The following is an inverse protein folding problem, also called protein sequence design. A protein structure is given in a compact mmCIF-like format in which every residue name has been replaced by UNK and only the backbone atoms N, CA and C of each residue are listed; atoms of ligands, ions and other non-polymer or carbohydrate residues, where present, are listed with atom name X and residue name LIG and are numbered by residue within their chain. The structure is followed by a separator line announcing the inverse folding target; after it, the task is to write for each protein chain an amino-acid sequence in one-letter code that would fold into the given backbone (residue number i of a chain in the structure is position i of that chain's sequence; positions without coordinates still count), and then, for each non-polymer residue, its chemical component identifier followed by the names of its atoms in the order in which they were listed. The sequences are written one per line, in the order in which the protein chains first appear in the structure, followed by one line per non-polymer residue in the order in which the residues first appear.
data_IF_528488931227
#
_entry.id   IF_528488931227
#
_cell.length_a   1.000
_cell.length_b   1.000
_cell.length_c   1.000
_cell.angle_alpha   90.00
_cell.angle_beta   90.00
_cell.angle_gamma   90.00
#
_symmetry.space_group_name_H-M   'P 1'
#
loop_
_entity.id
_entity.type
_entity.pdbx_description
1 polymer ?
#
# COMPACT_ATOMS: atom_id res chain seq x y z
N UNK A 1 -8.76 78.71 23.16
CA UNK A 1 -9.02 77.91 21.74
C UNK A 1 -8.11 76.98 21.63
N UNK A 2 -8.02 75.34 22.32
CA UNK A 2 -7.42 74.31 21.70
C UNK A 2 -7.63 73.38 20.31
N UNK A 3 -6.69 73.53 19.28
CA UNK A 3 -7.48 72.84 18.40
C UNK A 3 -6.55 71.60 18.84
N UNK A 4 -7.86 70.42 18.88
CA UNK A 4 -6.94 68.84 18.43
C UNK A 4 -7.21 68.41 17.16
N UNK A 5 -5.54 68.56 16.89
CA UNK A 5 -5.79 67.54 15.72
C UNK A 5 -5.15 66.34 15.53
N UNK A 6 -6.62 65.22 15.04
CA UNK A 6 -6.29 64.30 14.95
C UNK A 6 -5.88 63.70 13.77
N UNK A 7 -4.48 62.69 14.03
CA UNK A 7 -3.92 62.56 12.51
C UNK A 7 -4.41 60.87 12.70
N UNK A 8 -5.44 60.65 11.52
CA UNK A 8 -6.00 59.63 10.88
C UNK A 8 -4.45 58.33 10.58
N UNK A 9 -3.88 57.66 10.75
CA UNK A 9 -3.09 56.75 10.50
C UNK A 9 -3.62 55.59 9.84
N UNK A 10 -3.91 55.69 8.60
CA UNK A 10 -4.29 55.00 7.70
C UNK A 10 -3.32 53.57 7.40
N UNK A 11 -3.36 52.84 8.30
CA UNK A 11 -2.28 51.58 8.16
C UNK A 11 -3.25 50.70 7.03
N UNK A 12 -2.09 50.88 6.33
CA UNK A 12 -2.52 49.72 5.07
C UNK A 12 -2.18 48.11 5.61
N UNK A 13 -3.58 47.33 5.84
CA UNK A 13 -3.52 46.26 5.75
C UNK A 13 -3.04 45.31 4.62
N UNK A 14 -1.88 44.88 4.75
CA UNK A 14 -1.64 43.76 3.80
C UNK A 14 -2.25 42.76 4.14
N UNK A 15 -3.86 42.37 3.36
CA UNK A 15 -4.39 41.59 3.19
C UNK A 15 -3.73 40.26 2.42
N UNK A 16 -2.99 39.22 3.23
CA UNK A 16 -1.95 37.59 2.11
C UNK A 16 -3.36 37.55 0.92
N UNK A 17 -2.95 38.08 -0.53
CA UNK A 17 -3.75 37.32 -1.41
C UNK A 17 -3.89 36.24 -1.33
N UNK A 18 -4.95 35.51 -0.70
CA UNK A 18 -5.45 34.32 -0.75
C UNK A 18 -5.87 33.89 -2.02
N UNK A 19 -5.24 33.20 -3.33
CA UNK A 19 -5.07 32.70 -4.41
C UNK A 19 -6.18 31.51 -3.59
N UNK A 20 -7.53 31.88 -4.02
CA UNK A 20 -8.53 30.49 -3.95
C UNK A 20 -8.14 30.03 -5.21
N UNK A 21 -7.54 29.17 -5.44
CA UNK A 21 -7.72 28.21 -6.60
C UNK A 21 -8.65 27.68 -7.03
N UNK A 22 -9.58 28.27 -7.60
CA UNK A 22 -11.09 27.22 -8.25
C UNK A 22 -10.69 25.67 -7.95
N UNK A 23 -11.24 24.74 -7.24
CA UNK A 23 -11.01 23.31 -6.99
C UNK A 23 -11.36 22.80 -8.86
N UNK A 24 -10.07 22.55 -9.35
CA UNK A 24 -10.63 21.49 -11.03
C UNK A 24 -11.17 20.49 -10.48
N UNK A 25 -12.65 20.27 -10.85
CA UNK A 25 -13.42 19.50 -10.54
C UNK A 25 -13.15 18.53 -12.00
N UNK A 26 -13.16 17.16 -11.89
CA UNK A 26 -13.08 16.27 -13.04
C UNK A 26 -14.48 15.83 -13.39
N UNK A 27 -15.08 15.64 -14.47
CA UNK A 27 -16.50 15.19 -14.21
C UNK A 27 -16.45 13.33 -13.83
N UNK A 28 -15.02 12.91 -14.36
CA UNK A 28 -15.07 11.34 -14.25
C UNK A 28 -14.72 11.41 -12.42
N UNK A 29 -14.71 12.03 -12.01
CA UNK A 29 -13.99 11.70 -10.64
C UNK A 29 -15.16 12.11 -9.38
N UNK A 30 -15.57 11.30 -8.78
CA UNK A 30 -16.49 11.68 -7.73
C UNK A 30 -16.42 12.15 -6.40
N UNK A 31 -16.69 12.82 -5.93
CA UNK A 31 -16.76 12.94 -4.29
C UNK A 31 -16.19 12.28 -3.58
N UNK A 32 -16.67 10.89 -3.68
CA UNK A 32 -16.31 9.96 -2.60
C UNK A 32 -15.12 9.04 -3.37
N UNK A 33 -14.39 9.84 -4.73
CA UNK A 33 -13.92 8.90 -5.39
C UNK A 33 -12.54 8.51 -4.31
N UNK A 34 -11.62 7.53 -4.46
CA UNK A 34 -10.67 7.34 -3.11
C UNK A 34 -9.08 8.15 -3.42
N UNK A 35 -8.68 8.35 -5.08
CA UNK A 35 -7.77 9.38 -5.28
C UNK A 35 -8.09 10.56 -5.48
N UNK A 36 -9.31 11.30 -5.13
CA UNK A 36 -9.42 12.46 -5.59
C UNK A 36 -9.03 13.67 -4.69
N UNK A 37 -8.63 13.66 -3.39
CA UNK A 37 -7.33 14.67 -2.89
C UNK A 37 -5.90 14.60 -3.66
N UNK A 38 -5.66 13.40 -3.77
CA UNK A 38 -4.03 13.48 -4.53
C UNK A 38 -4.47 14.00 -6.58
N UNK A 39 -5.31 14.04 -6.48
CA UNK A 39 -5.74 14.27 -8.28
C UNK A 39 -6.11 15.62 -8.00
N UNK A 40 -6.68 15.95 -7.02
CA UNK A 40 -7.07 17.86 -6.96
C UNK A 40 -5.73 18.62 -6.72
N UNK A 41 -4.49 17.80 -5.90
CA UNK A 41 -3.89 18.41 -5.57
C UNK A 41 -2.32 18.66 -6.43
N UNK A 42 -2.49 17.32 -7.42
CA UNK A 42 -1.69 17.84 -8.80
C UNK A 42 -2.12 18.29 -9.87
N UNK A 43 -3.24 18.40 -9.91
CA UNK A 43 -4.02 19.49 -10.64
C UNK A 43 -4.15 20.92 -10.44
N UNK A 44 -4.17 21.55 -8.92
CA UNK A 44 -3.88 23.01 -8.72
C UNK A 44 -2.68 23.00 -8.63
N UNK A 45 -1.60 21.80 -8.45
CA UNK A 45 -0.27 22.58 -8.61
C UNK A 45 0.15 22.33 -9.95
N UNK A 46 -0.92 22.30 -10.88
CA UNK A 46 -0.64 22.62 -12.57
C UNK A 46 0.64 20.85 -13.32
N UNK A 47 0.58 20.06 -11.71
CA UNK A 47 1.50 18.82 -12.34
C UNK A 47 0.72 18.00 -13.19
N UNK A 48 -0.57 17.43 -13.37
CA UNK A 48 -1.32 16.99 -14.40
C UNK A 48 -2.47 17.79 -14.68
N UNK A 49 -3.03 17.15 -15.38
CA UNK A 49 -4.05 18.38 -16.57
C UNK A 49 -4.86 17.27 -17.01
N UNK A 50 -6.35 17.46 -16.98
CA UNK A 50 -6.88 16.70 -17.50
C UNK A 50 -7.10 16.71 -18.70
N UNK A 51 -8.06 15.97 -19.52
CA UNK A 51 -8.63 16.26 -20.79
C UNK A 51 -9.25 16.95 -21.15
N UNK A 52 -9.50 17.16 -22.77
CA UNK A 52 -10.41 18.35 -23.38
C UNK A 52 -11.41 18.05 -22.63
N UNK A 53 -12.31 17.08 -22.78
CA UNK A 53 -13.13 16.91 -22.41
C UNK A 53 -14.15 16.97 -21.00
N UNK A 54 -13.12 17.85 -20.60
CA UNK A 54 -13.11 17.58 -18.62
C UNK A 54 -12.88 16.13 -17.74
N UNK A 55 -12.95 15.38 -17.90
CA UNK A 55 -11.75 14.37 -17.76
C UNK A 55 -10.45 14.18 -17.55
N UNK A 56 -10.84 13.44 -16.28
CA UNK A 56 -9.05 13.27 -15.52
C UNK A 56 -9.04 11.92 -16.11
N UNK A 57 -9.78 10.73 -16.79
CA UNK A 57 -9.17 9.71 -17.45
C UNK A 57 -8.66 8.52 -16.25
N UNK A 58 -9.59 8.68 -14.86
CA UNK A 58 -9.52 7.43 -13.75
C UNK A 58 -8.89 6.45 -13.83
N UNK A 59 -9.38 5.80 -15.29
CA UNK A 59 -9.03 4.35 -15.86
C UNK A 59 -8.11 4.13 -16.24
N UNK A 60 -7.87 5.33 -17.28
CA UNK A 60 -6.64 5.45 -18.89
C UNK A 60 -5.53 4.84 -18.22
N UNK A 61 -4.68 4.15 -18.65
CA UNK A 61 -3.59 3.58 -18.57
C UNK A 61 -2.58 5.49 -19.19
N UNK A 62 -1.21 5.30 -18.07
CA UNK A 62 -0.32 6.14 -18.11
C UNK A 62 0.27 5.83 -19.03
N UNK A 63 0.67 6.29 -20.18
CA UNK A 63 2.08 6.26 -20.96
C UNK A 63 3.43 6.58 -20.55
N UNK A 64 4.60 6.31 -21.20
CA UNK A 64 5.65 6.71 -20.71
C UNK A 64 5.90 7.95 -20.89
N UNK A 65 5.69 8.29 -22.60
CA UNK A 65 5.51 10.17 -22.20
C UNK A 65 4.45 10.90 -21.45
N UNK A 66 4.06 10.90 -20.77
CA UNK A 66 3.04 11.05 -20.26
C UNK A 66 3.54 10.83 -18.75
N UNK A 67 4.03 10.10 -18.57
CA UNK A 67 4.55 10.04 -17.31
C UNK A 67 6.34 10.88 -16.87
N UNK A 68 6.98 10.89 -18.27
CA UNK A 68 7.88 11.94 -18.26
C UNK A 68 7.43 13.38 -18.15
N UNK A 69 6.75 13.64 -18.68
CA UNK A 69 5.94 15.31 -18.73
C UNK A 69 5.60 15.82 -17.29
N UNK A 70 4.71 14.53 -16.71
CA UNK A 70 3.90 14.52 -15.43
C UNK A 70 5.28 14.99 -13.94
N UNK A 71 6.11 14.41 -14.86
CA UNK A 71 7.94 14.17 -13.26
C UNK A 71 8.66 15.31 -13.57
N UNK A 72 8.83 16.04 -14.78
CA UNK A 72 9.39 17.04 -15.54
C UNK A 72 8.80 18.05 -14.84
N UNK A 73 7.56 17.87 -15.10
CA UNK A 73 6.67 19.01 -14.29
C UNK A 73 7.14 19.49 -12.62
N UNK A 74 6.15 17.88 -12.33
CA UNK A 74 6.29 17.78 -10.71
C UNK A 74 8.14 18.18 -9.98
N UNK A 75 8.94 18.68 -10.46
CA UNK A 75 10.64 18.65 -10.38
C UNK A 75 10.95 19.68 -11.32
N UNK A 76 10.17 21.09 -11.58
CA UNK A 76 10.28 22.27 -12.20
C UNK A 76 11.44 21.79 -12.84
N UNK A 77 11.96 20.67 -13.29
CA UNK A 77 12.93 21.22 -14.68
C UNK A 77 13.21 22.12 -15.44
N UNK A 78 14.25 22.47 -15.83
CA UNK A 78 14.23 23.01 -17.09
C UNK A 78 14.57 22.57 -18.36
N UNK A 79 13.67 22.15 -19.41
CA UNK A 79 13.53 21.69 -20.49
C UNK A 79 14.17 22.38 -21.72
N UNK A 80 15.53 23.54 -21.51
CA UNK A 80 16.12 24.14 -22.41
C UNK A 80 17.52 23.64 -22.74
N UNK A 81 17.71 23.56 -23.79
CA UNK A 81 19.40 23.28 -24.43
C UNK A 81 19.86 21.93 -23.62
N UNK A 82 18.86 20.93 -23.66
CA UNK A 82 18.90 19.06 -23.49
C UNK A 82 19.55 18.66 -24.36
N UNK A 83 20.62 17.57 -23.86
CA UNK A 83 20.88 16.82 -24.71
C UNK A 83 19.69 15.69 -25.73
N UNK A 84 20.51 15.66 -26.93
CA UNK A 84 19.18 14.58 -27.78
C UNK A 84 19.27 13.44 -27.29
N UNK A 85 18.56 12.45 -26.90
CA UNK A 85 18.74 11.30 -26.60
C UNK A 85 18.48 10.24 -27.38
N UNK A 86 18.69 10.57 -28.91
CA UNK A 86 18.85 9.44 -29.96
C UNK A 86 17.84 8.73 -30.06
N UNK A 87 16.66 9.05 -29.53
CA UNK A 87 15.66 7.66 -30.03
C UNK A 87 15.07 7.72 -31.34
N UNK A 88 15.03 6.67 -31.65
CA UNK A 88 14.14 6.48 -33.42
C UNK A 88 12.85 6.66 -33.70
N UNK A 89 12.40 6.29 -31.95
CA UNK A 89 10.51 6.69 -32.06
C UNK A 89 10.03 7.80 -31.35
N UNK A 90 11.25 9.12 -31.22
CA UNK A 90 10.83 10.06 -30.42
C UNK A 90 11.48 11.53 -31.35
N UNK A 91 11.32 11.96 -32.76
CA UNK A 91 11.73 12.55 -33.39
C UNK A 91 11.47 14.14 -32.49
N UNK A 92 12.29 15.11 -33.05
CA UNK A 92 12.75 16.47 -32.58
C UNK A 92 10.82 17.43 -32.51
N UNK A 93 10.07 17.02 -33.11
CA UNK A 93 8.81 17.68 -33.10
C UNK A 93 7.65 16.50 -32.39
N UNK A 94 8.24 15.78 -31.83
CA UNK A 94 7.40 15.00 -31.24
C UNK A 94 6.90 15.83 -29.76
N UNK A 95 5.34 15.57 -29.62
CA UNK A 95 4.52 16.60 -28.58
C UNK A 95 5.24 16.85 -27.18
N UNK A 96 6.30 16.14 -26.60
CA UNK A 96 7.13 15.85 -25.79
C UNK A 96 8.33 15.52 -25.56
N UNK A 97 8.69 15.89 -26.77
CA UNK A 97 10.39 15.54 -26.92
C UNK A 97 11.05 16.07 -25.82
N UNK A 98 11.04 17.54 -25.72
CA UNK A 98 11.62 18.22 -24.68
C UNK A 98 11.67 17.48 -23.08
N UNK A 99 10.54 17.09 -22.87
CA UNK A 99 10.56 16.62 -21.28
C UNK A 99 11.30 15.04 -21.29
N UNK A 100 10.95 14.60 -22.71
CA UNK A 100 11.30 12.85 -22.56
C UNK A 100 13.23 13.05 -22.36
N UNK A 101 13.89 14.34 -23.13
CA UNK A 101 14.86 14.77 -23.33
C UNK A 101 15.77 14.98 -22.18
N UNK A 102 14.51 15.48 -21.74
CA UNK A 102 14.90 16.18 -19.69
C UNK A 102 14.96 14.87 -18.88
N UNK A 103 13.99 14.03 -18.82
CA UNK A 103 13.54 13.36 -17.82
C UNK A 103 14.89 11.88 -18.16
N UNK A 104 15.85 11.56 -19.49
CA UNK A 104 16.56 11.24 -19.79
C UNK A 104 17.61 11.72 -19.13
N UNK A 105 18.30 12.96 -19.71
CA UNK A 105 19.61 13.60 -19.20
C UNK A 105 19.60 13.95 -17.95
N UNK A 106 18.00 13.74 -17.42
CA UNK A 106 18.64 13.73 -15.44
C UNK A 106 18.29 12.16 -15.23
N UNK A 107 18.59 11.08 -15.77
CA UNK A 107 18.79 9.70 -15.54
C UNK A 107 17.22 9.16 -14.45
N UNK A 108 16.08 9.90 -14.96
CA UNK A 108 14.65 8.94 -14.39
C UNK A 108 14.62 8.02 -15.12
N UNK A 109 14.60 8.46 -16.68
CA UNK A 109 14.10 7.31 -17.63
C UNK A 109 15.74 6.50 -18.26
N UNK A 110 15.90 5.73 -18.31
CA UNK A 110 17.41 5.03 -19.33
C UNK A 110 17.51 5.62 -21.22
N UNK A 111 18.35 5.53 -21.15
CA UNK A 111 18.72 5.14 -22.94
C UNK A 111 18.44 4.03 -23.32
N UNK A 112 17.96 4.14 -24.30
CA UNK A 112 18.19 2.88 -24.87
C UNK A 112 18.20 3.66 -26.69
N UNK A 113 17.53 2.03 -27.90
CA UNK A 113 17.28 3.04 -28.93
C UNK A 113 16.24 3.12 -29.72
N UNK A 114 14.94 2.68 -28.48
CA UNK A 114 13.50 3.50 -28.69
C UNK A 114 13.09 3.27 -27.65
N UNK A 115 12.14 4.36 -26.93
CA UNK A 115 11.62 5.30 -25.72
C UNK A 115 10.18 4.48 -25.95
N UNK A 116 9.68 4.23 -26.97
CA UNK A 116 8.10 3.86 -26.88
C UNK A 116 7.30 4.66 -25.72
N UNK A 117 7.42 6.13 -26.36
CA UNK A 117 6.31 7.00 -25.83
C UNK A 117 4.85 7.00 -25.27
N UNK A 118 4.22 6.03 -26.69
CA UNK A 118 2.91 5.74 -26.33
C UNK A 118 2.90 4.31 -25.86
N UNK A 119 3.74 3.93 -25.29
CA UNK A 119 3.95 2.45 -24.74
C UNK A 119 3.19 2.87 -23.07
N UNK A 120 1.95 2.05 -22.59
CA UNK A 120 1.72 1.99 -21.37
C UNK A 120 2.70 1.80 -20.29
N UNK A 121 2.48 2.85 -18.98
CA UNK A 121 4.12 2.50 -17.71
C UNK A 121 3.34 0.94 -16.92
N UNK A 122 4.51 0.41 -16.83
CA UNK A 122 3.82 -0.75 -15.75
C UNK A 122 4.65 -0.09 -14.05
N UNK A 123 3.56 -0.64 -13.48
CA UNK A 123 4.22 -0.46 -11.75
C UNK A 123 5.30 -0.38 -11.74
N UNK A 124 6.04 -1.60 -12.63
CA UNK A 124 7.37 -1.75 -11.65
C UNK A 124 8.00 -0.75 -12.66
N UNK A 125 7.82 -0.47 -13.63
CA UNK A 125 8.66 0.70 -14.09
C UNK A 125 8.64 1.89 -13.54
N UNK A 126 7.23 2.07 -13.23
CA UNK A 126 6.51 3.41 -12.36
C UNK A 126 7.90 3.18 -11.10
N UNK A 127 7.92 2.33 -10.56
CA UNK A 127 8.64 2.22 -9.37
C UNK A 127 9.66 2.26 -9.53
N UNK A 128 10.81 2.49 -10.42
CA UNK A 128 11.62 2.91 -11.06
C UNK A 128 11.81 4.04 -11.48
N UNK A 129 11.11 5.02 -12.36
CA UNK A 129 11.32 6.07 -12.36
C UNK A 129 11.14 7.06 -11.16
N UNK A 130 9.53 6.86 -10.68
CA UNK A 130 9.87 7.33 -9.25
C UNK A 130 11.09 7.56 -8.51
N UNK A 131 11.74 6.08 -8.04
CA UNK A 131 12.87 6.14 -7.40
C UNK A 131 14.14 7.25 -7.82
N UNK A 132 14.39 6.84 -8.86
CA UNK A 132 15.01 8.33 -10.02
C UNK A 132 15.19 8.91 -9.90
N UNK A 133 13.71 9.84 -9.59
CA UNK A 133 13.41 11.26 -10.38
C UNK A 133 13.65 11.90 -8.65
N UNK A 134 12.86 11.14 -7.66
CA UNK A 134 13.54 11.53 -6.46
C UNK A 134 14.20 11.14 -5.82
N UNK A 135 15.33 10.50 -5.85
CA UNK A 135 16.12 9.47 -5.25
C UNK A 135 16.13 9.07 -3.65
N UNK A 136 14.95 8.14 -3.99
CA UNK A 136 13.97 8.06 -2.60
C UNK A 136 15.49 6.63 -2.31
N UNK A 137 15.33 6.83 -0.46
CA UNK A 137 16.09 5.56 -0.19
C UNK A 137 15.68 4.39 -0.01
N UNK A 138 16.86 3.68 0.10
CA UNK A 138 16.51 1.93 0.09
C UNK A 138 16.54 1.67 1.55
N UNK A 139 15.62 0.83 2.26
CA UNK A 139 15.90 0.88 3.74
C UNK A 139 15.96 -0.79 3.96
N UNK A 140 14.90 -1.73 3.38
CA UNK A 140 14.75 -3.45 3.39
C UNK A 140 14.13 -3.62 2.29
N UNK A 141 14.59 -4.52 2.01
CA UNK A 141 14.09 -5.60 0.99
C UNK A 141 12.11 -6.23 1.41
N UNK A 142 11.12 -5.76 0.84
CA UNK A 142 10.01 -6.10 1.07
C UNK A 142 9.80 -7.29 -0.04
N UNK A 143 9.80 -7.91 0.35
CA UNK A 143 9.00 -9.46 -0.58
C UNK A 143 7.40 -9.90 -0.60
N UNK A 144 7.17 -9.14 -1.64
CA UNK A 144 5.63 -9.34 -2.35
C UNK A 144 5.64 -10.93 -2.92
N UNK A 145 4.79 -11.80 -3.49
CA UNK A 145 4.71 -13.13 -3.80
C UNK A 145 5.02 -13.27 -5.33
N UNK A 146 4.57 -12.15 -6.33
CA UNK A 146 4.68 -12.05 -7.47
C UNK A 146 6.18 -11.63 -7.90
N UNK A 147 7.05 -10.89 -7.17
CA UNK A 147 8.21 -10.37 -7.02
C UNK A 147 9.29 -11.15 -6.96
N UNK A 148 10.12 -11.91 -8.27
CA UNK A 148 11.51 -12.31 -7.52
C UNK A 148 12.34 -11.63 -7.22
N UNK A 149 13.00 -11.81 -5.98
CA UNK A 149 13.60 -11.07 -5.51
C UNK A 149 15.52 -10.75 -6.30
N UNK A 150 15.81 -11.39 -7.48
CA UNK A 150 16.55 -11.40 -8.06
C UNK A 150 16.24 -10.46 -9.49
N UNK A 151 15.10 -10.04 -9.37
CA UNK A 151 14.47 -9.31 -10.76
C UNK A 151 14.69 -7.24 -10.34
N UNK A 152 14.97 -7.23 -11.68
CA UNK A 152 15.66 -5.51 -11.88
C UNK A 152 14.52 -5.12 -10.88
N UNK A 153 13.50 -4.98 -10.66
CA UNK A 153 12.61 -4.41 -10.27
C UNK A 153 12.69 -4.77 -8.58
N UNK A 154 12.71 -5.54 -7.79
CA UNK A 154 11.79 -5.96 -6.87
C UNK A 154 13.21 -4.82 -5.42
N UNK A 155 14.42 -4.11 -5.48
CA UNK A 155 14.51 -2.98 -5.24
C UNK A 155 14.33 -2.25 -5.13
N UNK A 156 13.75 -1.20 -6.40
CA UNK A 156 12.45 -0.29 -6.62
C UNK A 156 11.17 -0.26 -5.77
N UNK A 157 10.35 -1.35 -6.20
CA UNK A 157 9.13 -1.97 -4.96
C UNK A 157 9.74 -1.92 -3.84
N UNK A 158 10.48 -2.04 -3.19
CA UNK A 158 10.86 -1.96 -2.14
C UNK A 158 10.99 -0.85 -1.43
N UNK A 159 11.73 0.03 -2.37
CA UNK A 159 12.35 1.36 -2.16
C UNK A 159 10.85 2.11 -1.77
N UNK A 160 9.39 2.10 -2.61
CA UNK A 160 8.62 2.71 -2.73
C UNK A 160 8.02 2.09 -1.44
N UNK A 161 7.48 1.09 -0.98
CA UNK A 161 6.75 0.10 -0.22
C UNK A 161 7.29 0.53 1.07
N UNK A 162 8.05 0.63 1.20
CA UNK A 162 9.22 1.35 2.82
C UNK A 162 8.63 2.32 2.99
N UNK A 163 8.79 3.37 1.96
CA UNK A 163 8.63 4.71 2.02
C UNK A 163 6.89 5.43 2.18
N UNK A 164 6.00 4.32 1.82
CA UNK A 164 5.01 4.66 2.26
C UNK A 164 4.30 5.11 0.67
N UNK A 165 4.57 4.92 -0.73
CA UNK A 165 4.16 5.10 -1.55
C UNK A 165 3.56 4.50 -2.30
N UNK A 166 4.23 3.33 -2.70
CA UNK A 166 3.10 2.21 -3.13
C UNK A 166 3.28 0.63 -2.51
N UNK A 167 2.19 0.68 -1.54
CA UNK A 167 2.29 -0.37 -0.75
C UNK A 167 1.50 -1.56 -2.09
N UNK A 168 1.40 -3.04 -1.79
CA UNK A 168 0.97 -4.04 -2.10
C UNK A 168 -0.06 -4.57 -2.51
N UNK A 169 -0.94 -5.55 -2.70
CA UNK A 169 -2.45 -5.74 -2.86
C UNK A 169 -2.63 -6.86 -0.87
N UNK A 170 -3.64 -6.98 -0.75
CA UNK A 170 -4.29 -7.66 0.24
C UNK A 170 -3.50 -9.14 0.10
N UNK A 171 -4.01 -9.99 -1.33
CA UNK A 171 -3.21 -10.92 -1.70
C UNK A 171 -1.58 -11.12 -1.30
N UNK A 172 -0.70 -10.17 -0.96
CA UNK A 172 0.26 -10.24 -0.73
C UNK A 172 0.98 -9.83 -2.20
N UNK A 173 0.59 -9.18 -3.14
CA UNK A 173 0.86 -9.43 -4.72
C UNK A 173 1.78 -7.55 -4.34
N UNK A 174 2.34 -7.20 -5.49
CA UNK A 174 2.45 -5.98 -5.89
C UNK A 174 1.72 -5.91 -7.62
N UNK A 175 1.90 -7.09 -8.39
CA UNK A 175 1.15 -6.44 -9.53
C UNK A 175 2.01 -5.65 -10.46
N UNK A 176 3.56 -5.74 -10.57
CA UNK A 176 4.46 -5.25 -11.01
C UNK A 176 4.49 -5.16 -12.86
N UNK A 177 4.03 -6.39 -13.28
CA UNK A 177 3.28 -6.35 -15.11
C UNK A 177 2.66 -5.54 -15.17
N UNK A 178 1.68 -5.05 -14.17
CA UNK A 178 0.57 -4.40 -14.67
C UNK A 178 0.66 -3.07 -14.88
N UNK A 179 -0.07 -2.17 -16.32
CA UNK A 179 0.08 -0.97 -16.44
C UNK A 179 -1.00 -0.11 -15.56
N UNK A 180 -0.18 1.10 -14.78
CA UNK A 180 -0.70 1.84 -13.92
C UNK A 180 -1.66 3.04 -14.43
N UNK A 181 -3.06 2.90 -13.97
CA UNK A 181 -3.68 3.65 -14.35
C UNK A 181 -3.21 5.40 -13.57
N UNK A 182 -3.74 6.29 -14.43
CA UNK A 182 -3.81 7.55 -14.04
C UNK A 182 -4.07 8.02 -12.92
N UNK A 183 -5.37 7.46 -11.97
CA UNK A 183 -5.14 7.35 -10.54
C UNK A 183 -4.14 6.82 -9.54
N UNK A 184 -3.48 5.96 -10.02
CA UNK A 184 -2.28 5.12 -9.24
C UNK A 184 -1.42 6.10 -9.41
N UNK A 185 -1.21 6.21 -10.35
CA UNK A 185 0.14 7.31 -10.77
C UNK A 185 -0.12 8.73 -9.97
N UNK A 186 -1.38 9.23 -10.00
CA UNK A 186 -1.51 10.14 -9.32
C UNK A 186 -1.11 9.98 -7.54
N UNK A 187 -1.86 9.33 -7.32
CA UNK A 187 -1.52 9.05 -5.77
C UNK A 187 0.16 8.62 -5.30
N UNK A 188 0.33 8.06 -6.29
CA UNK A 188 2.36 7.48 -5.87
C UNK A 188 3.03 8.96 -6.21
N UNK A 189 2.62 9.54 -7.03
CA UNK A 189 3.47 10.93 -7.38
C UNK A 189 2.44 11.57 -5.97
N UNK A 190 1.79 11.95 -5.91
CA UNK A 190 1.15 12.99 -4.60
C UNK A 190 1.65 12.97 -3.15
N UNK A 191 1.85 11.20 -2.92
CA UNK A 191 2.76 10.28 -2.27
C UNK A 191 3.99 11.21 -1.99
N UNK A 192 4.48 11.28 -2.64
CA UNK A 192 6.26 11.17 -2.76
C UNK A 192 6.17 12.87 -2.43
N UNK A 193 5.49 13.87 -3.49
CA UNK A 193 5.52 15.03 -3.22
C UNK A 193 5.52 15.46 -1.69
N UNK A 194 4.21 15.00 -1.02
CA UNK A 194 3.77 14.97 0.28
C UNK A 194 3.73 14.54 1.02
N UNK A 195 4.29 14.20 1.97
CA UNK A 195 4.06 13.29 3.04
C UNK A 195 2.37 13.07 3.84
N UNK A 196 2.24 14.19 4.01
CA UNK A 196 0.54 13.86 4.20
C UNK A 196 -0.44 13.00 3.75
N UNK A 197 0.26 12.80 2.29
CA UNK A 197 -0.59 11.66 1.79
C UNK A 197 -0.34 10.03 2.12
N UNK A 198 0.76 10.31 2.70
CA UNK A 198 1.26 8.62 2.72
C UNK A 198 0.40 8.22 3.79
N UNK A 199 0.01 6.67 3.84
CA UNK A 199 -0.57 6.15 5.29
C UNK A 199 0.40 6.25 6.47
N UNK A 200 -0.24 6.37 7.67
CA UNK A 200 1.02 6.70 8.99
C UNK A 200 1.64 5.57 8.95
N UNK A 201 0.55 4.60 9.14
CA UNK A 201 0.90 2.85 9.31
C UNK A 201 1.27 2.40 7.57
N UNK A 202 2.22 1.65 7.67
CA UNK A 202 3.20 0.91 6.52
C UNK A 202 3.26 -0.27 7.10
N UNK A 203 2.49 -1.46 6.30
CA UNK A 203 2.75 -2.65 6.47
C UNK A 203 2.72 -3.27 5.16
N UNK A 204 3.65 -3.91 5.25
CA UNK A 204 4.30 -4.56 4.36
C UNK A 204 5.01 -6.25 4.51
N UNK A 205 4.91 -7.28 3.62
CA UNK A 205 5.36 -9.09 3.44
C UNK A 205 6.73 -9.12 3.68
N UNK A 206 7.11 -9.82 4.56
CA UNK A 206 8.60 -10.19 4.41
C UNK A 206 8.35 -11.37 4.60
N UNK A 207 9.08 -12.71 3.78
CA UNK A 207 9.38 -13.60 3.23
C UNK A 207 10.42 -14.12 3.83
N UNK A 208 10.19 -15.45 5.00
CA UNK A 208 11.08 -15.73 5.50
C UNK A 208 11.22 -17.45 5.63
N UNK A 209 10.54 -18.07 4.55
CA UNK A 209 11.16 -19.50 4.05
C UNK A 209 10.08 -19.16 2.48
N UNK A 210 10.07 -20.43 1.90
CA UNK A 210 9.23 -20.05 0.26
C UNK A 210 7.54 -20.08 1.10
N UNK A 211 6.87 -19.51 0.22
CA UNK A 211 5.34 -19.62 0.69
C UNK A 211 4.83 -18.71 2.41
N UNK A 212 5.79 -18.84 3.05
CA UNK A 212 6.22 -18.22 4.74
C UNK A 212 6.24 -16.78 4.65
N UNK A 213 4.87 -16.09 4.72
CA UNK A 213 5.23 -14.66 5.02
C UNK A 213 4.43 -14.13 6.32
N UNK A 214 5.36 -12.84 6.59
CA UNK A 214 4.77 -12.30 7.86
C UNK A 214 5.22 -10.75 7.71
N UNK A 215 4.07 -10.01 8.02
CA UNK A 215 3.74 -8.31 8.28
C UNK A 215 5.26 -7.71 9.11
N UNK A 216 5.95 -6.99 8.46
CA UNK A 216 6.52 -5.66 9.09
C UNK A 216 5.71 -4.33 9.48
N UNK A 217 5.83 -3.87 10.25
CA UNK A 217 4.98 -2.66 10.63
C UNK A 217 5.67 -1.68 10.56
N UNK A 218 5.26 0.03 10.18
CA UNK A 218 6.44 1.20 10.74
C UNK A 218 5.49 2.25 10.92
N UNK A 219 5.94 2.94 11.37
CA UNK A 219 4.85 4.29 11.34
C UNK A 219 4.25 4.90 12.75
N UNK A 220 4.41 3.96 13.81
CA UNK A 220 4.06 4.14 14.49
C UNK A 220 4.82 4.68 16.36
N UNK A 221 6.06 4.82 15.97
CA UNK A 221 7.12 4.79 16.71
C UNK A 221 7.62 4.00 17.04
N UNK A 222 8.84 4.13 17.47
CA UNK A 222 10.13 2.67 17.47
C UNK A 222 9.97 1.61 18.76
N UNK A 223 9.44 2.40 20.09
CA UNK A 223 9.23 1.24 21.11
C UNK A 223 8.06 1.03 20.79
N UNK A 224 7.16 1.28 20.11
CA UNK A 224 5.51 0.36 19.70
C UNK A 224 6.10 -0.49 18.28
N UNK A 225 6.83 -0.31 17.41
CA UNK A 225 7.13 -0.77 16.29
C UNK A 225 8.11 -2.29 16.43
N UNK A 226 8.98 -1.66 17.76
CA UNK A 226 10.13 -2.93 17.89
C UNK A 226 9.10 -4.24 18.43
N UNK A 227 8.27 -3.80 19.53
CA UNK A 227 7.54 -4.73 20.33
C UNK A 227 6.88 -5.38 19.36
N UNK A 228 5.57 -4.80 18.33
CA UNK A 228 4.98 -5.62 17.76
C UNK A 228 5.56 -6.05 16.42
N UNK A 229 6.59 -5.41 15.90
CA UNK A 229 7.70 -6.25 14.96
C UNK A 229 8.78 -7.42 15.33
N UNK A 230 8.43 -7.62 16.54
CA UNK A 230 8.86 -9.03 17.58
C UNK A 230 8.34 -9.77 17.72
N UNK A 231 6.87 -9.89 17.88
CA UNK A 231 5.83 -10.48 18.65
C UNK A 231 5.88 -11.29 16.77
N UNK A 232 5.25 -10.51 15.63
CA UNK A 232 5.14 -10.90 14.39
C UNK A 232 6.47 -11.84 13.44
N UNK A 233 7.51 -11.46 13.68
CA UNK A 233 8.29 -12.09 13.74
C UNK A 233 8.83 -13.35 14.74
N UNK A 234 8.43 -13.31 15.56
CA UNK A 234 8.23 -14.73 16.51
C UNK A 234 7.44 -15.78 16.12
N UNK A 235 5.98 -15.54 14.98
CA UNK A 235 5.39 -15.77 14.24
C UNK A 235 5.71 -16.44 13.05
N UNK A 236 6.42 -15.77 12.17
CA UNK A 236 7.00 -15.96 10.70
C UNK A 236 8.32 -17.15 11.62
N UNK A 237 9.28 -16.88 12.44
CA UNK A 237 9.77 -17.89 12.92
C UNK A 237 9.14 -19.66 12.96
N UNK A 238 7.70 -19.91 13.66
CA UNK A 238 7.23 -20.51 14.32
C UNK A 238 6.85 -21.17 12.50
N UNK A 239 6.34 -20.37 11.89
CA UNK A 239 5.89 -20.87 10.15
C UNK A 239 7.21 -21.39 9.69
N UNK A 240 8.35 -20.51 9.69
CA UNK A 240 9.60 -21.50 9.17
C UNK A 240 9.90 -22.70 9.48
N UNK A 241 9.94 -22.99 11.46
CA UNK A 241 10.10 -24.32 11.67
C UNK A 241 8.56 -25.49 11.25
N UNK A 242 7.50 -25.23 11.18
CA UNK A 242 6.68 -25.60 10.55
C UNK A 242 6.59 -26.36 8.88
N UNK A 243 7.58 -25.25 8.02
CA UNK A 243 7.83 -25.24 6.74
C UNK A 243 9.15 -26.44 6.70
N UNK A 244 9.95 -26.34 8.09
CA UNK A 244 11.06 -27.17 7.31
C UNK A 244 10.77 -29.07 8.06
N UNK A 245 9.96 -28.68 8.98
CA UNK A 245 9.03 -29.98 9.67
C UNK A 245 8.38 -30.70 8.50
N UNK A 246 7.76 -29.88 7.43
CA UNK A 246 7.17 -30.75 6.15
C UNK A 246 7.79 -31.31 5.40
N UNK A 247 9.04 -30.07 5.03
CA UNK A 247 10.62 -30.25 4.20
C UNK A 247 10.72 -31.82 4.61
N UNK A 248 11.15 -31.94 6.06
CA UNK A 248 12.03 -33.03 6.54
C UNK A 248 10.93 -34.55 6.12
N UNK A 249 9.57 -34.43 6.69
CA UNK A 249 8.48 -35.48 6.71
C UNK A 249 8.37 -35.68 4.63
N UNK A 250 8.62 -34.91 4.20
CA UNK A 250 8.67 -35.39 2.46
C UNK A 250 9.82 -35.77 1.97
N UNK A 251 10.79 -35.46 2.80
CA UNK A 251 12.33 -36.22 2.65
C UNK A 251 12.16 -37.31 3.13
N UNK A 252 11.62 -37.89 4.54
CA UNK A 252 11.49 -38.85 5.17
C UNK A 252 10.52 -40.16 4.32
N UNK A 253 9.47 -39.66 3.81
CA UNK A 253 8.71 -40.71 3.32
C UNK A 253 8.39 -40.21 1.87
N UNK A 254 9.85 -40.32 1.04
CA UNK A 254 10.08 -40.26 -0.09
C UNK A 254 9.44 -41.60 -0.75
N UNK A 255 9.19 -42.36 -0.57
CA UNK A 255 8.87 -43.93 -1.47
C UNK A 255 7.02 -43.47 -1.03
N UNK A 256 6.50 -42.61 -0.51
CA UNK A 256 5.04 -42.39 -0.60
C UNK A 256 5.10 -41.35 -1.95
N UNK A 257 4.13 -41.69 -2.92
CA UNK A 257 3.99 -41.62 -4.16
C UNK A 257 3.15 -39.83 -3.68
N UNK A 258 2.60 -39.65 -2.60
CA UNK A 258 1.80 -38.71 -2.20
C UNK A 258 2.64 -37.52 -1.14
N UNK A 259 4.04 -38.09 -1.26
CA UNK A 259 4.66 -36.92 0.04
C UNK A 259 5.22 -35.75 -1.25
N UNK A 260 5.59 -35.78 -2.59
CA UNK A 260 5.62 -34.74 -3.07
C UNK A 260 4.54 -33.69 -3.22
N UNK A 261 3.66 -33.64 -2.76
CA UNK A 261 2.32 -32.69 -2.49
C UNK A 261 2.59 -32.12 -1.13
N UNK A 262 3.17 -33.03 -0.09
CA UNK A 262 3.39 -32.22 1.17
C UNK A 262 3.76 -30.43 0.92
N UNK A 263 3.58 -29.93 1.56
CA UNK A 263 2.94 -28.58 1.81
C UNK A 263 2.80 -27.75 2.78
N UNK A 264 3.46 -26.77 3.20
CA UNK A 264 3.08 -25.49 4.33
C UNK A 264 2.69 -24.02 3.73
N UNK A 265 2.07 -23.68 4.18
CA UNK A 265 2.38 -22.20 3.65
C UNK A 265 1.35 -21.32 5.07
N UNK A 266 2.45 -19.84 5.12
CA UNK A 266 1.45 -18.79 6.11
C UNK A 266 1.67 -17.78 5.06
N UNK A 267 0.67 -17.03 5.62
CA UNK A 267 0.13 -15.82 4.88
C UNK A 267 -0.73 -14.90 5.78
N UNK A 268 -0.68 -13.81 5.78
CA UNK A 268 -1.54 -12.74 6.52
C UNK A 268 -2.42 -12.00 5.92
N UNK A 269 -3.51 -11.37 6.71
CA UNK A 269 -4.13 -10.65 6.46
C UNK A 269 -4.65 -9.28 7.39
N UNK A 270 -4.46 -8.29 7.02
CA UNK A 270 -4.46 -7.04 8.10
C UNK A 270 -6.43 -6.58 8.54
N UNK A 271 -6.63 -7.05 9.73
CA UNK A 271 -7.70 -6.86 9.76
C UNK A 271 -8.47 -5.18 9.50
N UNK A 272 -7.67 -4.64 10.65
CA UNK A 272 -7.61 -3.41 10.91
C UNK A 272 -6.07 -3.12 11.48
N UNK A 273 -5.92 -1.47 11.00
CA UNK A 273 -4.51 -0.37 10.81
C UNK A 273 -4.92 1.13 11.21
N UNK A 274 -5.20 0.85 12.69
CA UNK A 274 -5.59 2.76 12.51
C UNK A 274 -4.72 3.10 13.93
N UNK A 275 -4.99 4.61 14.54
CA UNK A 275 -4.27 4.90 15.68
C UNK A 275 -4.44 4.20 16.68
N UNK A 276 -5.57 3.20 16.79
CA UNK A 276 -5.67 3.16 18.46
C UNK A 276 -4.93 1.19 18.19
N UNK A 277 -5.17 0.62 17.14
CA UNK A 277 -5.54 -1.07 17.42
C UNK A 277 -4.87 -1.29 15.81
N UNK A 278 -3.85 -2.32 15.86
CA UNK A 278 -3.67 -3.23 14.76
C UNK A 278 -3.76 -4.36 15.22
N UNK A 279 -4.51 -5.26 14.39
CA UNK A 279 -4.97 -6.08 13.75
C UNK A 279 -4.64 -7.02 12.70
N UNK A 280 -4.17 -8.36 12.82
CA UNK A 280 -3.47 -8.82 11.74
C UNK A 280 -4.07 -10.43 11.93
N UNK A 281 -4.40 -10.92 11.51
CA UNK A 281 -4.74 -12.52 10.91
C UNK A 281 -3.97 -13.41 10.37
N UNK A 282 -2.94 -14.46 10.63
CA UNK A 282 -2.74 -15.35 10.02
C UNK A 282 -3.39 -16.88 9.31
N UNK A 283 -3.18 -16.96 8.48
CA UNK A 283 -3.93 -17.94 7.71
C UNK A 283 -2.67 -19.54 7.81
N UNK A 284 -2.68 -20.45 8.04
CA UNK A 284 -1.52 -21.53 8.24
C UNK A 284 -2.51 -22.22 7.32
N UNK A 285 -1.54 -23.21 6.66
CA UNK A 285 -2.18 -24.02 5.41
C UNK A 285 -1.09 -25.24 5.64
N UNK A 286 -1.48 -26.30 5.88
CA UNK A 286 -0.71 -27.79 5.78
C UNK A 286 -1.03 -28.74 5.10
N UNK A 287 -0.37 -29.38 4.08
CA UNK A 287 -0.59 -30.48 3.96
C UNK A 287 0.19 -31.58 3.91
N UNK A 288 0.30 -33.18 4.51
CA UNK A 288 0.95 -33.87 5.03
C UNK A 288 0.28 -35.42 4.29
N UNK A 289 -0.87 -35.23 3.13
CA UNK A 289 -1.60 -36.59 3.04
C UNK A 289 -3.01 -36.73 3.12
N UNK A 290 -3.43 -37.24 2.98
CA UNK A 290 -5.18 -37.27 2.66
C UNK A 290 -5.91 -37.04 2.05
N UNK A 291 -7.60 -36.87 2.01
CA UNK A 291 -8.46 -36.25 1.55
C UNK A 291 -8.46 -34.89 1.37
N UNK A 292 -7.90 -34.09 2.43
CA UNK A 292 -7.99 -32.49 2.70
C UNK A 292 -6.46 -32.00 3.59
N UNK A 293 -6.22 -30.67 3.68
CA UNK A 293 -5.35 -29.98 4.11
C UNK A 293 -5.90 -29.61 5.37
N UNK A 294 -5.49 -28.98 6.50
CA UNK A 294 -5.42 -28.70 7.36
C UNK A 294 -5.12 -27.03 7.34
N UNK A 295 -6.33 -26.42 7.74
CA UNK A 295 -6.69 -24.85 7.82
C UNK A 295 -5.92 -24.45 9.19
N UNK A 296 -5.27 -23.51 9.89
CA UNK A 296 -5.60 -22.97 10.99
C UNK A 296 -5.56 -21.28 10.71
N UNK A 297 -5.68 -20.94 11.77
CA UNK A 297 -5.60 -19.48 11.60
C UNK A 297 -5.31 -18.84 13.31
N UNK A 298 -4.41 -17.86 13.43
CA UNK A 298 -4.24 -16.93 14.80
C UNK A 298 -4.18 -15.83 14.42
N UNK A 299 -4.77 -15.42 15.55
CA UNK A 299 -4.92 -13.52 15.33
C UNK A 299 -3.74 -12.56 16.61
N UNK A 300 -3.41 -11.93 15.98
CA UNK A 300 -2.71 -11.04 16.71
C UNK A 300 -3.14 -9.63 16.66
N UNK A 301 -3.10 -8.77 18.00
CA UNK A 301 -4.18 -7.88 18.07
C UNK A 301 -2.86 -7.12 19.24
N UNK A 302 -2.58 -5.46 18.80
CA UNK A 302 -1.70 -4.55 19.03
C UNK A 302 -2.26 -3.72 19.47
N UNK A 303 -2.42 -2.74 20.60
CA UNK A 303 -2.53 -1.20 21.01
C UNK A 303 -1.50 -0.60 20.17
N UNK A 304 -1.79 0.42 19.57
CA UNK A 304 -1.02 1.34 17.84
C UNK A 304 0.40 1.71 19.26
N UNK A 305 -0.64 2.41 20.16
CA UNK A 305 0.50 3.40 20.69
C UNK A 305 1.43 3.24 21.38
N UNK A 306 1.16 1.68 22.19
CA UNK A 306 1.98 1.28 23.17
C UNK A 306 2.70 -0.17 22.67
N UNK A 307 2.42 -0.65 21.85
CA UNK A 307 2.98 -1.92 21.29
C UNK A 307 2.44 -2.91 22.07
N UNK A 308 1.39 -3.03 23.23
CA UNK A 308 1.13 -3.84 24.18
C UNK A 308 0.38 -4.78 23.12
N UNK A 309 0.20 -6.38 23.18
CA UNK A 309 -0.68 -7.49 22.70
C UNK A 309 -1.39 -7.69 23.58
N UNK A 310 -2.80 -8.27 23.01
CA UNK A 310 -4.24 -8.59 23.42
C UNK A 310 -4.37 -10.00 22.72
N UNK A 311 -3.82 -11.18 23.57
CA UNK A 311 -4.13 -12.37 23.44
C UNK A 311 -5.47 -13.06 23.51
N UNK A 312 -6.28 -12.51 24.69
CA UNK A 312 -7.76 -13.32 24.49
C UNK A 312 -8.23 -11.83 24.54
N UNK A 313 -9.39 -12.22 24.23
CA UNK A 313 -10.97 -10.93 24.38
C UNK A 313 -10.90 -10.45 25.67
N UNK A 314 -10.66 -11.60 27.07
CA UNK A 314 -10.71 -10.89 28.16
C UNK A 314 -9.77 -9.96 28.41
N UNK A 315 -8.59 -10.04 27.93
CA UNK A 315 -7.40 -9.26 27.84
C UNK A 315 -7.99 -7.81 27.47
N UNK A 316 -8.58 -7.96 25.96
CA UNK A 316 -9.24 -6.46 25.76
C UNK A 316 -10.28 -5.98 26.27
N UNK A 317 -10.84 -6.89 26.89
CA UNK A 317 -12.18 -5.93 27.41
C UNK A 317 -12.18 -5.56 29.10
N UNK A 318 -11.20 -6.27 29.24
CA UNK A 318 -10.38 -6.47 31.04
C UNK A 318 -11.46 -6.66 31.26
N UNK A 319 -12.13 -6.19 32.96
CA UNK A 319 -13.08 -6.63 33.86
C UNK A 319 -14.68 -6.30 33.49
N UNK A 320 -14.97 -5.61 32.25
CA UNK A 320 -16.51 -5.34 31.83
C UNK A 320 -16.93 -6.59 31.52
N UNK A 321 -17.65 -6.60 32.28
CA UNK A 321 -19.38 -8.13 32.81
C UNK A 321 -19.85 -8.09 31.45
N UNK A 322 -20.27 -7.12 30.31
CA UNK A 322 -20.98 -7.30 29.31
C UNK A 322 -20.87 -7.68 28.31
N UNK A 323 -19.36 -7.35 27.73
CA UNK A 323 -19.18 -7.90 26.19
C UNK A 323 -19.26 -9.17 25.73
N UNK A 324 -19.45 -9.87 26.23
CA UNK A 324 -19.57 -11.81 26.45
C UNK A 324 -21.39 -11.58 25.92
N UNK A 325 -22.04 -10.87 26.46
CA UNK A 325 -23.67 -10.73 26.09
C UNK A 325 -23.64 -9.87 25.00
N UNK A 326 -23.14 -8.68 24.85
CA UNK A 326 -22.99 -7.99 23.13
C UNK A 326 -22.67 -8.78 22.23
N UNK A 327 -21.34 -9.13 22.17
CA UNK A 327 -21.17 -10.01 21.16
C UNK A 327 -22.11 -11.33 20.51
N UNK A 328 -22.05 -12.05 21.84
CA UNK A 328 -23.12 -13.43 21.64
C UNK A 328 -24.55 -13.07 21.13
N UNK A 329 -25.40 -11.55 21.49
CA UNK A 329 -26.46 -11.75 21.01
C UNK A 329 -26.24 -10.72 19.52
N UNK A 330 -24.98 -10.28 19.00
CA UNK A 330 -24.56 -10.11 17.58
C UNK A 330 -24.63 -11.04 17.04
N UNK A 331 -24.13 -12.32 17.60
CA UNK A 331 -23.43 -13.40 16.66
C UNK A 331 -24.77 -14.26 16.14
N UNK A 332 -26.12 -14.30 17.33
CA UNK A 332 -27.52 -14.76 17.29
C UNK A 332 -27.52 -14.16 15.95
N UNK A 333 -27.68 -12.89 16.41
CA UNK A 333 -28.67 -12.21 15.21
C UNK A 333 -28.04 -12.36 13.76
N UNK A 334 -26.93 -12.80 13.27
CA UNK A 334 -26.27 -12.60 12.46
C UNK A 334 -26.55 -14.08 11.77
N UNK A 335 -26.57 -15.24 12.92
CA UNK A 335 -26.89 -16.59 12.53
C UNK A 335 -27.99 -16.60 12.01
N UNK A 336 -29.02 -15.55 12.15
CA UNK A 336 -30.73 -15.91 12.48
C UNK A 336 -31.16 -14.85 10.65
N UNK A 337 -30.11 -14.20 10.55
CA UNK A 337 -30.52 -13.16 9.32
C UNK A 337 -29.98 -14.23 8.24
N UNK A 338 -28.95 -15.18 8.27
CA UNK A 338 -28.01 -16.17 7.13
C UNK A 338 -28.70 -17.74 7.56
N UNK A 339 -30.03 -17.75 8.59
CA UNK A 339 -30.93 -18.82 8.52
C UNK A 339 -32.28 -18.47 7.76
N UNK A 340 -32.28 -17.24 7.40
CA UNK A 340 -33.13 -17.40 6.51
C UNK A 340 -33.80 -17.27 5.24
N UNK A 341 -32.07 -17.64 4.95
CA UNK A 341 -31.60 -18.20 3.37
C UNK A 341 -30.92 -19.30 3.18
N UNK A 342 -30.86 -19.76 4.39
CA UNK A 342 -30.07 -21.15 4.75
C UNK A 342 -30.45 -21.63 6.10
N UNK A 343 -31.21 -21.93 5.76
CA UNK A 343 -31.89 -23.56 6.91
C UNK A 343 -30.92 -24.12 7.86
N UNK A 344 -29.55 -24.20 7.74
CA UNK A 344 -28.86 -25.22 8.15
C UNK A 344 -27.42 -24.33 8.91
N UNK A 345 -27.57 -23.40 8.17
CA UNK A 345 -26.26 -22.93 8.96
C UNK A 345 -25.79 -22.54 10.19
N UNK A 346 -25.36 -22.68 11.07
CA UNK A 346 -24.63 -22.64 12.37
C UNK A 346 -26.07 -23.52 13.32
N UNK A 347 -26.11 -24.42 13.70
CA UNK A 347 -27.53 -24.83 14.45
C UNK A 347 -27.33 -24.95 15.47
N UNK A 348 -26.13 -24.73 16.32
CA UNK A 348 -26.22 -24.75 17.81
C UNK A 348 -24.95 -23.64 18.08
N UNK A 349 -25.16 -22.49 18.59
CA UNK A 349 -24.78 -21.00 19.15
C UNK A 349 -24.76 -21.31 20.65
N UNK A 350 -23.67 -21.39 21.57
CA UNK A 350 -24.23 -21.37 22.55
C UNK A 350 -23.79 -19.75 23.25
N UNK A 351 -22.26 -19.71 23.41
CA UNK A 351 -21.54 -18.47 23.94
C UNK A 351 -20.17 -18.42 23.20
N UNK A 352 -19.58 -17.26 22.49
CA UNK A 352 -18.05 -17.16 23.12
C UNK A 352 -17.41 -17.68 24.11
N UNK A 353 -16.50 -18.30 23.56
CA UNK A 353 -14.93 -18.12 24.61
C UNK A 353 -14.26 -16.87 25.12
N UNK A 354 -14.66 -16.21 26.49
CA UNK A 354 -14.00 -15.18 26.51
C UNK A 354 -11.81 -15.43 26.78
N UNK A 355 -11.48 -16.57 26.52
CA UNK A 355 -10.02 -17.06 26.66
C UNK A 355 -9.66 -17.06 25.28
N UNK A 356 -10.87 -16.88 24.04
CA UNK A 356 -10.30 -17.24 22.89
C UNK A 356 -9.39 -16.22 22.37
N UNK A 357 -8.18 -16.98 21.64
CA UNK A 357 -7.02 -16.04 21.18
C UNK A 357 -7.32 -16.22 19.87
N UNK A 358 -8.79 -16.27 19.27
CA UNK A 358 -9.03 -16.35 17.48
C UNK A 358 -10.14 -15.09 17.56
N UNK A 359 -9.51 -14.49 17.43
CA UNK A 359 -10.69 -12.94 17.04
C UNK A 359 -9.41 -12.19 17.05
N UNK A 360 -10.60 -10.94 15.80
CA UNK A 360 -9.80 -9.56 15.74
C UNK A 360 -10.37 -8.30 15.63
N UNK A 361 -9.84 -7.31 15.55
CA UNK A 361 -10.46 -6.12 16.01
C UNK A 361 -11.04 -5.21 15.26
#
# INVERSE_FOLDING_TARGET
LVFFVFFLLIGNLYLPNIQVHASTQYLDVPNNYWAKKEIEYLANTGIIKGYKNGNFGINEKVTRSQAATMIVRALKLDTRNRPNPGFQDVPKNYPAYKEIATAVDEGIFSKSRKFYPNKSLTRAEMAKVLVNAFHLKFEQDVNYKDVNPSNWSAKFISILSTNGIAIGYTDLTFKGSQPITRSHFAVFLARVLNENFRPKIIIFPKRIAPDVYYPIVKGIGSTAEEKINKALYQKGLQGKQAYQEVQKSKQDYSDDPFSKYYTYNMTYEVMRSDSQFISIKFNDYSYMGGAHGLYDYTSYNFETSSGKQYHTLKEYFGNSSDYVSVINNEIRKKIYQRQLTDPYYFENFDSIDPETDRFYL
#
